data_IF_843644816874
#
_entry.id   IF_843644816874
#
_cell.length_a   1.000
_cell.length_b   1.000
_cell.length_c   1.000
_cell.angle_alpha   90.00
_cell.angle_beta   90.00
_cell.angle_gamma   90.00
#
_symmetry.space_group_name_H-M   'P 1'
#
loop_
_entity.id
_entity.type
_entity.pdbx_description
1 polymer ?
#
# COMPACT_ATOMS: atom_id res chain seq x y z
N UNK A 1 54.60 -29.92 -37.20
CA UNK A 1 52.98 -29.40 -37.45
C UNK A 1 52.64 -28.87 -35.76
N UNK A 2 52.65 -28.12 -35.56
CA UNK A 2 52.15 -27.19 -34.47
C UNK A 2 50.70 -27.28 -34.45
N UNK A 3 49.94 -28.06 -33.55
CA UNK A 3 47.83 -27.67 -33.54
C UNK A 3 47.66 -27.16 -32.41
N UNK A 4 47.36 -25.80 -32.77
CA UNK A 4 46.79 -24.75 -31.96
C UNK A 4 45.31 -24.91 -31.76
N UNK A 5 45.04 -25.83 -30.30
CA UNK A 5 43.71 -25.85 -29.50
C UNK A 5 43.55 -24.80 -29.62
N UNK A 6 42.22 -23.71 -30.17
CA UNK A 6 41.68 -22.79 -29.74
C UNK A 6 40.58 -22.65 -27.92
N UNK A 7 40.93 -22.95 -27.54
CA UNK A 7 40.03 -23.09 -26.09
C UNK A 7 38.42 -21.21 -26.39
N UNK A 8 37.77 -21.79 -27.03
CA UNK A 8 36.35 -20.59 -26.68
C UNK A 8 35.97 -20.93 -25.27
N UNK A 9 36.07 -20.13 -24.56
CA UNK A 9 36.07 -19.97 -22.73
C UNK A 9 34.47 -18.95 -23.48
N UNK A 10 33.58 -19.43 -23.27
CA UNK A 10 32.05 -18.81 -23.47
C UNK A 10 31.86 -18.53 -21.64
N UNK A 11 32.41 -17.29 -21.71
CA UNK A 11 31.51 -16.38 -20.27
C UNK A 11 30.02 -16.38 -20.77
N UNK A 12 29.52 -17.55 -19.70
CA UNK A 12 28.16 -17.11 -19.71
C UNK A 12 27.86 -16.30 -18.47
N UNK A 13 27.64 -14.87 -19.32
CA UNK A 13 26.70 -13.82 -18.43
C UNK A 13 25.72 -14.44 -18.18
N UNK A 14 25.85 -15.25 -16.76
CA UNK A 14 24.62 -15.43 -16.00
C UNK A 14 23.72 -13.68 -15.49
N UNK A 15 23.16 -13.41 -16.18
CA UNK A 15 22.55 -12.50 -15.76
C UNK A 15 21.63 -12.63 -14.57
N UNK A 16 21.97 -12.60 -13.34
CA UNK A 16 21.71 -13.08 -11.84
C UNK A 16 20.39 -11.95 -12.26
N UNK A 17 19.33 -12.36 -12.19
CA UNK A 17 17.63 -11.60 -12.04
C UNK A 17 17.77 -11.46 -10.76
N UNK A 18 18.06 -11.32 -9.78
CA UNK A 18 17.61 -10.27 -8.33
C UNK A 18 16.09 -10.11 -8.71
N UNK A 19 15.38 -10.83 -8.55
CA UNK A 19 13.89 -11.36 -7.92
C UNK A 19 13.75 -10.31 -6.97
N UNK A 20 13.19 -9.38 -6.90
CA UNK A 20 13.11 -8.51 -5.86
C UNK A 20 11.73 -9.10 -5.23
N UNK A 21 12.19 -9.52 -3.89
CA UNK A 21 11.20 -9.92 -2.97
C UNK A 21 10.56 -8.67 -2.22
N UNK A 22 9.09 -8.95 -2.72
CA UNK A 22 8.22 -7.83 -2.34
C UNK A 22 8.05 -8.07 -1.36
N UNK A 23 6.95 -7.74 -0.01
CA UNK A 23 6.97 -7.63 0.87
C UNK A 23 6.26 -8.90 0.99
N UNK A 24 6.06 -9.65 2.58
CA UNK A 24 5.06 -10.73 2.87
C UNK A 24 4.13 -10.34 3.12
N UNK A 25 3.08 -11.36 3.32
CA UNK A 25 1.74 -10.59 3.87
C UNK A 25 1.68 -10.94 5.38
N UNK A 26 2.56 -10.81 6.14
CA UNK A 26 2.90 -10.65 7.88
C UNK A 26 3.03 -9.48 7.76
N UNK A 27 4.36 -8.97 6.75
CA UNK A 27 4.80 -7.27 6.77
C UNK A 27 3.62 -6.55 6.48
N UNK A 28 2.87 -6.77 5.64
CA UNK A 28 1.38 -5.98 5.14
C UNK A 28 0.97 -6.21 6.33
N UNK A 29 0.37 -7.06 7.00
CA UNK A 29 -0.42 -6.76 8.32
C UNK A 29 -0.20 -6.60 9.34
N UNK A 30 1.02 -6.06 9.59
CA UNK A 30 1.70 -5.01 10.54
C UNK A 30 1.92 -3.92 10.28
N UNK A 31 2.44 -3.43 9.08
CA UNK A 31 2.89 -2.37 8.51
C UNK A 31 1.36 -1.65 8.62
N UNK A 32 0.06 -2.12 8.47
CA UNK A 32 -1.12 -1.68 8.36
C UNK A 32 -1.68 -1.37 9.44
N UNK A 33 -1.41 -2.23 10.26
CA UNK A 33 -1.53 -2.40 11.76
C UNK A 33 -1.48 -1.01 12.08
N UNK A 34 0.12 -1.01 12.20
CA UNK A 34 0.82 0.61 12.59
C UNK A 34 -0.18 1.86 12.42
N UNK A 35 0.46 2.08 10.67
CA UNK A 35 -0.47 3.18 10.00
C UNK A 35 -1.86 3.29 10.45
N UNK A 36 -2.47 2.67 10.66
CA UNK A 36 -4.31 2.24 11.16
C UNK A 36 -4.40 2.63 12.33
N UNK A 37 -3.75 2.08 12.92
CA UNK A 37 -3.19 2.36 15.08
C UNK A 37 -3.05 4.14 15.38
N UNK A 38 -1.93 4.83 14.45
CA UNK A 38 -1.85 5.89 14.42
C UNK A 38 -2.37 7.25 13.65
N UNK A 39 -3.32 6.56 12.57
CA UNK A 39 -4.64 7.17 12.07
C UNK A 39 -5.76 7.08 13.02
N UNK A 40 -5.96 6.50 13.84
CA UNK A 40 -6.90 5.99 14.99
C UNK A 40 -6.72 6.91 15.87
N UNK A 41 -5.78 7.16 16.40
CA UNK A 41 -5.10 8.10 17.46
C UNK A 41 -5.17 9.02 16.84
N UNK A 42 -5.05 9.65 16.10
CA UNK A 42 -4.78 11.13 15.82
C UNK A 42 -6.28 11.75 15.23
N UNK A 43 -6.57 10.80 14.73
CA UNK A 43 -7.64 11.54 14.01
C UNK A 43 -9.10 10.50 15.01
N UNK A 44 -8.79 10.23 16.14
CA UNK A 44 -9.99 10.00 16.56
C UNK A 44 -11.15 9.10 16.10
N UNK A 45 -10.42 7.70 15.93
CA UNK A 45 -11.20 6.70 15.14
C UNK A 45 -12.44 6.25 16.27
N UNK A 46 -13.95 5.91 15.20
CA UNK A 46 -14.42 5.24 16.03
C UNK A 46 -13.84 3.52 15.88
N UNK A 47 -14.58 2.34 17.12
CA UNK A 47 -14.00 1.43 16.28
C UNK A 47 -14.54 0.82 14.82
N UNK A 48 -15.56 1.01 14.65
CA UNK A 48 -16.03 0.87 13.21
C UNK A 48 -15.20 1.63 12.07
N UNK A 49 -14.74 2.92 12.28
CA UNK A 49 -14.27 3.42 11.28
C UNK A 49 -12.78 2.75 11.52
N UNK A 50 -12.16 2.35 12.66
CA UNK A 50 -10.77 1.86 12.75
C UNK A 50 -10.66 0.27 12.00
N UNK A 51 -11.76 -0.35 11.98
CA UNK A 51 -11.34 -1.46 11.43
C UNK A 51 -11.85 -1.36 9.59
N UNK A 52 -12.60 -0.72 9.45
CA UNK A 52 -13.02 -0.41 8.30
C UNK A 52 -11.39 0.52 7.12
N UNK A 53 -10.88 1.57 7.99
CA UNK A 53 -9.46 1.94 7.68
C UNK A 53 -8.66 0.80 7.44
N UNK A 54 -8.42 -0.29 8.43
CA UNK A 54 -7.71 -1.38 8.44
C UNK A 54 -7.90 -1.82 7.05
N UNK A 55 -8.96 -2.49 6.93
CA UNK A 55 -9.24 -3.09 5.52
C UNK A 55 -8.87 -2.08 4.21
N UNK A 56 -8.66 -0.82 4.67
CA UNK A 56 -8.50 0.46 3.08
C UNK A 56 -7.14 0.21 2.88
N UNK A 57 -6.51 0.32 4.38
CA UNK A 57 -4.88 0.35 4.16
C UNK A 57 -4.02 -0.85 3.61
N UNK A 58 -4.87 -2.05 3.81
CA UNK A 58 -4.42 -3.30 3.58
C UNK A 58 -4.73 -3.66 2.27
N UNK A 59 -5.41 -3.19 1.87
CA UNK A 59 -5.47 -3.21 0.24
C UNK A 59 -4.46 -2.70 -0.84
N UNK A 60 -4.55 -1.59 0.15
CA UNK A 60 -3.40 -0.67 -0.30
C UNK A 60 -2.03 -1.09 -0.64
N UNK A 61 -1.39 -1.21 0.75
CA UNK A 61 -0.31 -2.17 1.06
C UNK A 61 -0.38 -3.29 0.60
N UNK A 62 -0.97 -4.05 0.55
CA UNK A 62 -1.15 -5.12 -0.39
C UNK A 62 -0.93 -5.04 -1.88
N UNK A 63 -1.57 -4.16 -2.32
CA UNK A 63 -1.45 -4.12 -3.72
C UNK A 63 -0.11 -3.48 -4.43
N UNK A 64 0.52 -2.58 -3.57
CA UNK A 64 2.05 -1.93 -4.03
C UNK A 64 2.98 -2.44 -3.51
N UNK A 65 2.83 -3.80 -2.92
CA UNK A 65 3.92 -4.76 -2.07
C UNK A 65 4.97 -5.18 -2.87
N UNK A 66 4.81 -5.32 -4.58
CA UNK A 66 5.65 -6.22 -4.97
C UNK A 66 6.18 -4.93 -6.10
N UNK A 67 5.30 -3.52 -6.21
CA UNK A 67 5.81 -2.66 -7.17
C UNK A 67 7.06 -1.60 -6.22
N UNK A 68 7.47 -1.51 -5.14
CA UNK A 68 7.69 -0.47 -4.27
C UNK A 68 9.03 -0.08 -4.43
N UNK A 69 10.04 -1.28 -4.74
CA UNK A 69 11.59 -1.48 -5.28
C UNK A 69 11.52 -0.91 -6.35
N UNK A 70 10.29 -0.55 -7.46
CA UNK A 70 10.56 -0.65 -9.24
C UNK A 70 10.03 1.10 -8.76
N UNK A 71 9.12 1.60 -7.91
CA UNK A 71 8.38 3.17 -7.45
C UNK A 71 10.13 3.75 -7.24
N UNK A 72 10.73 3.65 -6.32
CA UNK A 72 11.81 3.74 -5.53
C UNK A 72 13.43 3.86 -6.70
N UNK A 73 12.79 3.27 -7.41
CA UNK A 73 13.87 3.34 -8.62
C UNK A 73 13.50 4.28 -9.94
N UNK A 74 11.69 5.01 -10.06
CA UNK A 74 11.97 5.26 -11.07
C UNK A 74 10.42 4.99 -12.04
N UNK A 75 10.66 3.84 -12.16
CA UNK A 75 9.89 2.97 -13.39
C UNK A 75 8.58 4.05 -13.37
N UNK A 76 8.59 4.35 -14.68
CA UNK A 76 6.90 4.93 -15.08
C UNK A 76 6.03 4.29 -14.78
N UNK A 77 5.96 2.83 -14.95
CA UNK A 77 4.75 2.07 -15.08
C UNK A 77 4.10 1.68 -13.54
N UNK A 78 5.57 1.36 -12.89
CA UNK A 78 4.96 1.26 -10.92
C UNK A 78 4.55 2.78 -10.65
N UNK A 79 5.39 4.01 -10.70
CA UNK A 79 4.75 5.24 -10.34
C UNK A 79 2.97 5.28 -10.53
N UNK A 80 2.90 4.86 -11.29
CA UNK A 80 1.30 4.95 -12.18
C UNK A 80 0.59 4.03 -11.55
N UNK A 81 1.27 3.05 -11.50
CA UNK A 81 -0.13 1.51 -10.41
C UNK A 81 0.33 2.14 -8.95
N UNK A 82 1.20 2.98 -8.76
CA UNK A 82 1.37 2.94 -7.32
C UNK A 82 0.11 4.45 -7.02
N UNK A 83 0.28 5.46 -7.95
CA UNK A 83 -0.88 6.49 -7.81
C UNK A 83 -2.07 6.26 -7.75
N UNK A 84 -2.32 4.96 -8.74
CA UNK A 84 -3.65 4.95 -8.90
C UNK A 84 -4.25 4.57 -7.57
N UNK A 85 -3.19 3.34 -7.10
CA UNK A 85 -3.69 2.27 -5.53
C UNK A 85 -3.73 3.76 -4.85
N UNK A 86 -3.28 4.29 -4.44
CA UNK A 86 -3.19 5.43 -3.32
C UNK A 86 -4.30 6.64 -3.78
N UNK A 87 -4.54 6.96 -4.52
CA UNK A 87 -5.79 7.20 -5.08
C UNK A 87 -7.07 6.64 -4.75
N UNK A 88 -6.97 5.37 -4.97
CA UNK A 88 -8.03 4.64 -4.82
C UNK A 88 -8.58 4.67 -3.19
N UNK A 89 -7.60 4.28 -2.63
CA UNK A 89 -7.14 4.48 -0.81
C UNK A 89 -7.94 5.46 -0.50
N UNK A 90 -7.03 6.70 -0.60
CA UNK A 90 -7.77 7.96 -0.06
C UNK A 90 -9.41 8.60 -0.76
N UNK A 91 -9.32 7.93 -2.05
CA UNK A 91 -11.01 8.26 -1.79
C UNK A 91 -12.21 7.18 -1.14
N UNK A 92 -11.39 5.56 -0.57
CA UNK A 92 -12.35 4.82 -0.11
C UNK A 92 -12.10 5.01 1.48
N UNK A 93 -11.35 5.84 2.20
CA UNK A 93 -11.18 6.74 3.45
C UNK A 93 -11.85 7.68 3.05
N UNK A 94 -12.04 8.74 2.31
CA UNK A 94 -13.10 9.71 2.33
C UNK A 94 -14.54 9.12 2.56
N UNK A 95 -15.10 7.97 2.00
CA UNK A 95 -16.15 7.55 2.81
C UNK A 95 -16.45 7.03 4.01
N UNK A 96 -15.59 6.83 4.97
CA UNK A 96 -15.42 5.96 6.08
C UNK A 96 -15.12 7.10 7.16
N UNK A 97 -14.51 8.22 6.83
CA UNK A 97 -13.85 9.43 7.67
C UNK A 97 -15.06 10.48 7.63
N UNK A 98 -15.45 11.34 8.78
CA UNK A 98 -16.27 12.26 8.90
C UNK A 98 -15.83 13.74 8.34
N UNK A 99 -16.07 14.92 7.69
CA UNK A 99 -15.51 15.49 7.30
C UNK A 99 -14.28 16.60 7.80
N UNK A 100 -14.65 16.38 9.11
CA UNK A 100 -13.44 17.11 10.39
C UNK A 100 -12.41 16.02 10.28
N UNK A 101 -12.53 14.74 10.48
CA UNK A 101 -11.83 13.96 10.70
C UNK A 101 -10.29 14.00 8.83
N UNK A 102 -11.11 13.63 7.90
CA UNK A 102 -11.15 13.81 6.29
C UNK A 102 -10.10 15.25 6.01
N UNK A 103 -10.51 16.46 6.51
CA UNK A 103 -9.99 17.31 6.64
C UNK A 103 -8.42 17.75 7.77
N UNK A 104 -8.56 16.68 9.17
CA UNK A 104 -7.25 16.24 9.60
C UNK A 104 -6.41 15.36 8.78
N UNK A 105 -6.69 14.40 8.30
CA UNK A 105 -6.17 13.32 7.41
C UNK A 105 -5.38 14.30 6.24
N UNK A 106 -6.04 15.10 5.83
CA UNK A 106 -5.30 15.45 3.98
C UNK A 106 -4.25 16.74 4.49
N UNK A 107 -4.47 16.77 6.21
CA UNK A 107 -3.13 17.98 7.10
C UNK A 107 -1.84 17.35 7.43
N UNK A 108 -1.94 15.91 7.66
CA UNK A 108 -1.43 15.14 7.71
C UNK A 108 -0.65 14.26 6.63
N UNK A 109 0.78 14.85 6.18
CA UNK A 109 1.38 13.85 4.94
C UNK A 109 1.59 12.89 5.37
N UNK A 110 1.78 12.02 5.82
CA UNK A 110 2.05 10.51 6.75
C UNK A 110 0.99 10.06 6.73
N UNK A 111 -0.10 10.14 6.48
CA UNK A 111 -1.69 9.90 6.45
C UNK A 111 -1.95 9.64 4.86
N UNK A 112 -2.06 10.65 4.11
CA UNK A 112 -2.57 10.98 3.14
C UNK A 112 -1.45 10.53 1.99
N UNK A 113 -0.38 10.07 2.34
CA UNK A 113 1.05 10.10 1.41
C UNK A 113 1.65 9.01 2.40
N UNK A 114 1.06 7.78 2.73
CA UNK A 114 2.38 7.62 3.46
C UNK A 114 3.72 6.49 3.38
N UNK A 115 3.89 6.64 2.22
CA UNK A 115 5.23 6.11 2.02
C UNK A 115 5.81 7.24 0.95
N UNK A 116 7.11 7.45 1.02
CA UNK A 116 8.07 8.58 0.41
C UNK A 116 9.30 7.44 0.24
N UNK A 117 10.24 8.08 -0.83
CA UNK A 117 11.29 7.49 -1.29
C UNK A 117 12.59 8.99 -1.13
N UNK A 118 13.44 7.89 -0.87
CA UNK A 118 14.61 8.52 -0.54
C UNK A 118 16.30 7.82 -1.06
N UNK A 119 16.89 8.44 -1.98
CA UNK A 119 18.05 7.56 -1.79
C UNK A 119 17.91 6.15 -2.76
N UNK A 120 17.23 6.33 -3.49
CA UNK A 120 16.44 4.56 -3.96
C UNK A 120 16.13 4.09 -3.09
N UNK A 121 15.58 4.11 -1.93
CA UNK A 121 14.98 3.32 -0.73
C UNK A 121 13.65 4.42 -0.61
N UNK A 122 12.81 3.23 -0.53
CA UNK A 122 11.18 3.19 0.37
C UNK A 122 11.18 2.80 1.78
N UNK A 123 10.09 3.98 2.03
CA UNK A 123 10.13 3.47 3.66
C UNK A 123 8.69 4.43 3.95
N UNK A 124 7.93 4.22 5.05
CA UNK A 124 6.58 4.77 5.46
C UNK A 124 6.85 5.98 6.28
N UNK A 125 5.95 6.81 6.03
CA UNK A 125 6.42 8.37 6.57
C UNK A 125 6.51 8.30 8.10
N UNK A 126 5.09 7.90 8.36
CA UNK A 126 4.46 7.18 10.00
C UNK A 126 5.41 7.12 10.62
N UNK A 127 6.89 6.15 10.36
CA UNK A 127 7.97 6.42 11.36
C UNK A 127 8.62 7.36 11.69
N UNK A 128 8.46 8.00 10.86
CA UNK A 128 9.28 9.76 11.39
C UNK A 128 8.57 10.16 12.31
N UNK A 129 7.22 10.22 12.65
CA UNK A 129 6.82 10.62 13.25
C UNK A 129 6.52 9.81 14.88
N UNK A 130 6.31 8.49 14.36
CA UNK A 130 6.10 7.61 15.08
C UNK A 130 7.75 6.09 15.26
N UNK A 131 8.95 6.57 15.46
CA UNK A 131 9.94 5.59 15.50
C UNK A 131 9.91 4.53 16.50
N UNK A 132 9.34 4.36 17.58
CA UNK A 132 8.97 3.26 18.19
C UNK A 132 7.51 2.44 17.74
N UNK A 133 8.39 1.16 16.57
CA UNK A 133 7.56 0.83 16.41
C UNK A 133 7.01 -0.62 16.86
N UNK A 134 6.93 -0.69 18.42
CA UNK A 134 6.28 -1.30 19.53
C UNK A 134 5.02 -0.93 20.02
N UNK A 135 4.89 0.53 19.86
CA UNK A 135 3.83 1.56 20.62
C UNK A 135 2.58 1.36 19.68
N UNK A 136 1.11 0.72 20.20
CA UNK A 136 0.75 1.01 19.74
C UNK A 136 -0.80 1.41 21.10
N UNK A 137 -2.00 2.16 20.42
CA UNK A 137 -2.66 2.81 21.41
C UNK A 137 -4.29 2.02 21.37
N UNK A 138 -3.96 1.09 20.31
CA UNK A 138 -5.67 0.14 20.30
C UNK A 138 -5.27 -1.23 20.16
N UNK A 139 -6.22 -2.32 20.29
CA UNK A 139 -6.19 -3.72 20.32
C UNK A 139 -5.83 -3.86 19.01
N UNK A 140 -5.93 -5.18 18.71
CA UNK A 140 -6.01 -5.67 17.42
C UNK A 140 -7.15 -5.32 16.63
N UNK A 141 -6.47 -4.74 14.91
CA UNK A 141 -8.44 -4.86 14.62
C UNK A 141 -9.17 -6.03 14.11
N UNK A 142 -10.31 -5.93 14.18
CA UNK A 142 -11.03 -7.31 13.86
C UNK A 142 -10.59 -8.37 13.40
N UNK A 143 -10.69 -8.16 12.16
CA UNK A 143 -10.00 -8.77 10.40
C UNK A 143 -8.60 -8.52 10.51
N UNK A 144 -7.60 -8.49 12.12
CA UNK A 144 -6.61 -8.56 11.61
C UNK A 144 -5.84 -10.00 10.84
N UNK A 145 -6.11 -10.86 11.43
CA UNK A 145 -5.70 -12.48 10.37
C UNK A 145 -6.48 -12.70 10.08
N UNK A 146 -7.82 -12.48 9.76
CA UNK A 146 -8.80 -13.07 8.37
C UNK A 146 -8.98 -12.30 7.52
N UNK A 147 -8.59 -10.98 7.21
CA UNK A 147 -9.16 -10.31 6.13
C UNK A 147 -7.76 -10.79 4.83
N UNK A 148 -8.31 -10.74 3.89
CA UNK A 148 -7.48 -10.91 2.71
C UNK A 148 -7.37 -9.86 1.39
N UNK A 149 -8.22 -8.90 1.60
CA UNK A 149 -8.57 -8.03 0.68
C UNK A 149 -9.72 -8.09 0.01
N UNK A 150 -10.45 -6.76 -0.66
CA UNK A 150 -11.88 -6.71 -1.16
C UNK A 150 -12.57 -5.86 0.16
N UNK A 151 -12.20 -4.76 0.29
CA UNK A 151 -13.04 -4.03 1.26
C UNK A 151 -14.33 -3.64 0.22
N UNK A 152 -15.46 -3.62 1.34
CA UNK A 152 -16.43 -3.24 0.79
C UNK A 152 -16.47 -1.55 0.29
N UNK A 153 -16.66 -1.24 -1.30
CA UNK A 153 -16.33 0.40 -1.57
C UNK A 153 -18.12 0.86 -1.81
N UNK A 154 -18.23 1.71 -1.47
CA UNK A 154 -20.02 2.41 -1.08
C UNK A 154 -19.72 3.24 -2.40
N UNK A 155 -18.83 3.71 -2.80
CA UNK A 155 -18.71 4.52 -4.41
C UNK A 155 -18.77 3.99 -5.53
N UNK A 156 -18.66 2.51 -6.10
CA UNK A 156 -19.06 1.45 -6.80
C UNK A 156 -20.41 1.62 -7.05
N UNK A 157 -21.20 1.92 -5.33
CA UNK A 157 -22.78 1.09 -6.33
C UNK A 157 -23.54 2.82 -7.20
N UNK A 158 -22.81 3.37 -6.78
CA UNK A 158 -23.44 4.72 -7.50
C UNK A 158 -22.16 4.87 -9.34
N UNK A 159 -21.48 4.63 -9.38
CA UNK A 159 -21.00 4.41 -10.41
C UNK A 159 -21.64 3.64 -11.43
N UNK A 160 -22.37 2.21 -10.79
CA UNK A 160 -22.84 1.42 -12.18
C UNK A 160 -24.77 1.99 -12.74
N UNK A 161 -24.40 2.34 -13.66
CA UNK A 161 -25.82 2.52 -14.72
C UNK A 161 -26.45 1.82 -13.87
N UNK A 162 -27.56 2.31 -13.35
CA UNK A 162 -29.08 1.98 -13.32
C UNK A 162 -29.72 0.89 -14.19
N UNK A 163 -29.97 -0.30 -13.85
CA UNK A 163 -30.55 -1.17 -14.71
C UNK A 163 -31.63 -0.15 -15.62
N UNK A 164 -31.02 -0.31 -16.69
CA UNK A 164 -32.33 0.24 -17.99
C UNK A 164 -33.70 -0.03 -17.71
N UNK A 165 -34.48 1.06 -16.93
CA UNK A 165 -36.33 1.00 -17.09
C UNK A 165 -36.34 0.68 -18.62
N UNK A 166 -37.24 -0.92 -18.81
CA UNK A 166 -37.78 -1.36 -19.67
C UNK A 166 -38.06 0.49 -20.82
N UNK A 167 -37.77 0.61 -21.45
CA UNK A 167 -38.55 1.41 -22.44
C UNK A 167 -39.67 1.29 -22.76
N UNK A 168 -41.17 1.84 -22.10
CA UNK A 168 -42.64 1.35 -23.01
C UNK A 168 -42.34 1.71 -24.25
#
# INVERSE_FOLDING_TARGET
MKRILFLLFAVGLTANMTVMAGMSTSKVRKETRFLTDKMAYELSLSTQQYNDAYEINYDFIYSVRNIMDYVARGYEWALDDYYEALDIRNDDLRWVLSDAQYRRFLGAEYFYRPIYVTGGKWSFRVYVNYPNRSLFYFGVPYHYRTYCGAHYRPCLLYTSPSPRDPKT
#
